data_IF_006922789257
#
_entry.id   IF_006922789257
#
_cell.length_a   1.000
_cell.length_b   1.000
_cell.length_c   1.000
_cell.angle_alpha   90.00
_cell.angle_beta   90.00
_cell.angle_gamma   90.00
#
_symmetry.space_group_name_H-M   'P 1'
#
loop_
_entity.id
_entity.type
_entity.pdbx_description
1 polymer ?
#
# COMPACT_ATOMS: atom_id res chain seq x y z
N UNK A 1 12.80 15.49 6.41
CA UNK A 1 11.69 16.08 5.42
C UNK A 1 10.55 14.92 5.65
N UNK A 2 11.01 13.59 6.40
CA UNK A 2 9.72 12.70 6.95
C UNK A 2 8.32 13.49 7.64
N UNK A 3 8.88 14.14 8.60
CA UNK A 3 7.72 14.79 9.17
C UNK A 3 7.12 15.82 8.86
N UNK A 4 7.70 16.54 8.32
CA UNK A 4 7.29 17.63 7.13
C UNK A 4 5.94 16.78 5.93
N UNK A 5 6.34 15.98 5.84
CA UNK A 5 5.30 15.24 4.94
C UNK A 5 4.49 14.97 5.78
N UNK A 6 4.45 14.17 7.08
CA UNK A 6 2.90 13.68 7.73
C UNK A 6 2.34 15.20 7.98
N UNK A 7 3.23 16.26 8.71
CA UNK A 7 2.58 17.23 8.70
C UNK A 7 1.59 17.92 7.53
N UNK A 8 2.16 18.19 6.37
CA UNK A 8 1.75 18.50 4.86
C UNK A 8 0.48 17.33 4.44
N UNK A 9 0.33 16.24 5.21
CA UNK A 9 -0.21 15.04 4.92
C UNK A 9 -1.77 15.37 5.81
N UNK A 10 -1.55 15.98 7.20
CA UNK A 10 -2.66 16.42 8.60
C UNK A 10 -3.21 17.56 8.36
N UNK A 11 -2.46 18.49 7.69
CA UNK A 11 -2.99 20.20 7.44
C UNK A 11 -3.98 19.81 5.59
N UNK A 12 -3.51 18.89 4.95
CA UNK A 12 -4.32 18.86 3.83
C UNK A 12 -3.27 19.66 2.34
N UNK A 13 -2.13 19.98 2.91
CA UNK A 13 -1.38 20.42 1.58
C UNK A 13 -0.76 19.07 0.70
N UNK A 14 -0.87 17.92 1.43
CA UNK A 14 -0.87 16.30 0.47
C UNK A 14 -2.02 15.64 0.93
N UNK A 15 -2.71 15.20 -0.73
CA UNK A 15 -3.64 14.97 -0.36
C UNK A 15 -4.23 13.31 0.12
N UNK A 16 -2.91 12.81 -0.77
CA UNK A 16 -3.08 10.96 -0.61
C UNK A 16 -1.69 10.40 -0.30
N UNK A 17 -2.14 8.98 -0.23
CA UNK A 17 -0.57 8.74 -0.07
C UNK A 17 -1.11 7.29 -1.12
N UNK A 18 0.28 7.11 -2.15
CA UNK A 18 0.34 5.74 -3.02
C UNK A 18 1.44 4.98 -2.48
N UNK A 19 1.77 3.99 -3.35
CA UNK A 19 2.88 3.01 -3.26
C UNK A 19 4.15 3.23 -4.22
N UNK A 20 4.12 3.85 -5.05
CA UNK A 20 4.77 3.80 -6.06
C UNK A 20 5.64 2.85 -6.30
N UNK A 21 5.13 1.85 -6.33
CA UNK A 21 5.41 0.32 -6.54
C UNK A 21 6.58 0.14 -7.59
N UNK A 22 7.58 0.17 -8.07
CA UNK A 22 8.95 0.25 -8.84
C UNK A 22 9.14 -0.93 -8.35
N UNK A 23 9.41 -2.33 -9.09
CA UNK A 23 10.03 -3.36 -8.72
C UNK A 23 10.81 -3.49 -9.96
N UNK A 24 12.42 -4.14 -9.57
CA UNK A 24 13.16 -4.66 -10.36
C UNK A 24 14.07 -6.28 -9.97
N UNK A 25 14.42 -6.29 -10.73
CA UNK A 25 15.44 -8.19 -10.86
C UNK A 25 16.44 -7.28 -9.70
N UNK A 26 17.00 -8.22 -8.91
CA UNK A 26 18.14 -8.31 -7.97
C UNK A 26 19.08 -7.89 -8.06
N UNK A 27 20.10 -8.15 -9.40
CA UNK A 27 21.03 -7.63 -10.25
C UNK A 27 21.30 -6.43 -10.66
N UNK A 28 19.92 -5.84 -10.88
CA UNK A 28 20.14 -4.54 -11.21
C UNK A 28 20.33 -3.72 -9.39
N UNK A 29 20.23 -4.34 -8.93
CA UNK A 29 20.13 -3.35 -7.56
C UNK A 29 21.70 -3.06 -6.96
N UNK A 30 22.22 -3.50 -7.38
CA UNK A 30 23.84 -3.95 -6.90
C UNK A 30 23.96 -3.67 -5.10
N UNK A 31 23.78 -4.70 -4.86
CA UNK A 31 23.52 -4.81 -2.97
C UNK A 31 24.77 -4.79 -2.75
N UNK A 32 25.82 -5.62 -3.75
CA UNK A 32 27.22 -5.69 -2.87
C UNK A 32 27.92 -4.20 -2.55
N UNK A 33 28.10 -3.77 -3.67
CA UNK A 33 28.95 -2.23 -3.67
C UNK A 33 27.78 -1.16 -2.82
N UNK A 34 26.40 -1.05 -2.92
CA UNK A 34 25.68 -0.61 -2.53
C UNK A 34 25.69 1.24 -3.12
N UNK A 35 26.25 1.43 -4.29
CA UNK A 35 26.57 2.12 -5.42
C UNK A 35 25.22 2.99 -6.03
N UNK A 36 24.21 4.10 -5.34
CA UNK A 36 23.23 4.60 -5.99
C UNK A 36 23.22 5.05 -7.54
N UNK A 37 24.48 5.54 -8.31
CA UNK A 37 24.42 5.62 -9.28
C UNK A 37 24.79 5.03 -9.97
N UNK A 38 24.73 3.57 -9.41
CA UNK A 38 24.89 2.00 -10.60
C UNK A 38 23.46 1.83 -10.45
N UNK A 39 22.82 1.70 -9.22
CA UNK A 39 21.78 0.72 -8.79
C UNK A 39 20.48 1.28 -9.76
N UNK A 40 20.01 0.58 -9.88
CA UNK A 40 18.91 0.83 -10.96
C UNK A 40 17.42 0.64 -9.36
N UNK A 41 17.00 2.37 -9.88
CA UNK A 41 16.11 2.78 -8.46
C UNK A 41 14.55 2.24 -8.34
N UNK A 42 13.70 2.85 -7.55
CA UNK A 42 12.73 2.14 -7.73
C UNK A 42 12.49 1.10 -6.08
N UNK A 43 11.12 0.95 -5.68
CA UNK A 43 10.79 0.07 -4.43
C UNK A 43 9.48 -0.63 -4.64
N UNK A 44 10.51 -1.83 -4.35
CA UNK A 44 8.90 -3.16 -3.93
C UNK A 44 8.06 -2.74 -2.48
N UNK A 45 7.03 -2.74 -2.74
CA UNK A 45 6.12 -1.99 -1.57
C UNK A 45 4.98 -2.12 -2.03
N UNK A 46 4.22 -2.65 -2.67
CA UNK A 46 2.83 -2.60 -3.29
C UNK A 46 1.89 -3.46 -1.76
N UNK A 47 2.28 -4.49 -1.44
CA UNK A 47 1.67 -5.58 -0.73
C UNK A 47 1.75 -4.87 0.56
N UNK A 48 2.86 -4.08 0.76
CA UNK A 48 3.24 -3.79 2.42
C UNK A 48 2.79 -2.52 2.45
N UNK A 49 2.15 -1.77 1.99
CA UNK A 49 1.41 0.07 1.82
C UNK A 49 0.76 0.46 2.92
N UNK A 50 0.06 -0.66 3.46
CA UNK A 50 -1.34 -0.19 4.09
C UNK A 50 -0.58 -0.75 5.77
N UNK A 51 0.13 -1.25 6.22
CA UNK A 51 0.91 -1.86 7.53
C UNK A 51 2.01 -0.83 7.41
N UNK A 52 2.60 -0.33 6.16
CA UNK A 52 3.80 0.34 6.37
C UNK A 52 3.37 1.82 6.84
N UNK A 53 2.31 1.97 6.57
CA UNK A 53 1.79 3.72 6.74
C UNK A 53 1.01 3.42 8.51
N UNK A 54 0.33 2.71 8.40
CA UNK A 54 -0.22 2.44 9.71
C UNK A 54 0.95 2.41 10.58
N UNK A 55 1.82 1.63 10.74
CA UNK A 55 3.06 1.59 11.75
C UNK A 55 3.08 3.30 12.13
N UNK A 56 3.28 3.68 11.04
CA UNK A 56 3.95 5.21 11.46
C UNK A 56 2.99 6.18 11.75
N UNK A 57 1.68 5.48 11.24
CA UNK A 57 0.93 6.62 11.68
C UNK A 57 -0.14 5.95 13.06
N UNK A 58 0.13 5.10 13.28
CA UNK A 58 -0.11 4.46 14.81
C UNK A 58 0.63 5.49 16.13
N UNK A 59 2.05 5.21 15.85
CA UNK A 59 3.07 6.19 16.39
C UNK A 59 2.85 7.53 16.99
N UNK A 60 2.42 7.94 15.86
CA UNK A 60 1.57 9.49 15.66
C UNK A 60 0.49 9.75 16.27
N UNK A 61 -0.18 8.78 16.91
CA UNK A 61 -1.64 8.95 17.06
C UNK A 61 -2.73 9.11 16.09
N UNK A 62 -2.09 8.91 15.09
CA UNK A 62 -3.24 9.29 13.88
C UNK A 62 -4.43 7.93 13.80
N UNK A 63 -5.61 8.82 13.69
CA UNK A 63 -6.68 7.10 13.57
C UNK A 63 -6.13 6.44 12.21
N UNK A 64 -6.89 5.41 12.01
CA UNK A 64 -7.13 4.30 11.16
C UNK A 64 -7.72 5.24 10.39
N UNK A 65 -8.92 5.50 10.76
CA UNK A 65 -9.81 6.15 9.52
C UNK A 65 -9.22 7.51 8.61
N UNK A 66 -7.99 7.92 9.21
CA UNK A 66 -7.92 9.45 8.51
C UNK A 66 -6.37 8.66 7.46
N UNK A 67 -6.28 7.38 7.73
CA UNK A 67 -5.09 6.57 7.00
C UNK A 67 -5.74 6.13 5.76
N UNK A 68 -6.74 5.27 6.52
CA UNK A 68 -7.54 4.98 4.85
C UNK A 68 -8.07 6.24 4.10
N UNK A 69 -8.55 7.08 4.29
CA UNK A 69 -9.18 8.09 3.68
C UNK A 69 -7.60 8.85 2.78
N UNK A 70 -7.01 9.05 3.39
CA UNK A 70 -5.48 9.06 2.47
C UNK A 70 -5.26 7.58 1.02
N UNK A 71 -5.25 6.54 2.13
CA UNK A 71 -4.69 5.45 1.01
C UNK A 71 -5.98 4.88 -0.15
N UNK A 72 -6.90 5.23 0.27
CA UNK A 72 -8.70 4.53 -0.54
C UNK A 72 -9.39 5.83 -1.00
N UNK A 73 -10.06 6.57 -0.20
CA UNK A 73 -10.99 7.69 -0.76
C UNK A 73 -10.43 8.56 -1.47
N UNK A 74 -9.15 9.61 -0.71
CA UNK A 74 -8.60 10.09 -1.60
C UNK A 74 -8.24 10.22 -3.05
N UNK A 75 -7.14 8.52 -3.48
CA UNK A 75 -6.71 8.43 -4.39
C UNK A 75 -7.78 8.02 -5.38
N UNK A 76 -9.20 6.99 -5.25
CA UNK A 76 -10.15 7.02 -5.93
C UNK A 76 -11.04 8.49 -6.17
N UNK A 77 -10.93 9.68 -5.57
CA UNK A 77 -11.77 10.95 -6.07
C UNK A 77 -10.39 11.25 -6.98
N UNK A 78 -9.46 11.32 -6.88
CA UNK A 78 -8.22 12.00 -7.34
C UNK A 78 -8.27 11.48 -9.24
N UNK A 79 -8.41 10.40 -9.11
CA UNK A 79 -8.71 8.99 -10.13
C UNK A 79 -10.29 9.41 -11.05
N UNK A 80 -11.17 9.71 -9.92
CA UNK A 80 -12.07 10.29 -10.84
C UNK A 80 -12.95 8.80 -10.51
N UNK A 81 -12.72 7.88 -9.75
CA UNK A 81 -13.86 7.00 -9.63
C UNK A 81 -14.67 7.10 -9.04
N UNK A 82 -15.91 6.57 -9.19
CA UNK A 82 -17.56 7.02 -8.23
C UNK A 82 -17.80 6.30 -7.83
N UNK A 83 -17.40 4.75 -7.56
CA UNK A 83 -17.53 3.82 -7.08
C UNK A 83 -16.62 2.61 -6.21
N UNK A 84 -15.69 3.45 -6.23
CA UNK A 84 -14.78 3.03 -5.09
C UNK A 84 -14.08 4.09 -3.68
N UNK A 85 -13.28 3.20 -3.29
CA UNK A 85 -12.27 4.11 -2.42
C UNK A 85 -13.23 4.25 -0.90
N UNK A 86 -14.53 3.59 -1.18
CA UNK A 86 -15.69 3.99 0.05
C UNK A 86 -16.31 2.60 0.54
N UNK A 87 -16.04 2.29 1.57
CA UNK A 87 -17.62 1.38 2.22
C UNK A 87 -19.23 2.00 2.14
N UNK A 88 -19.57 2.34 0.99
CA UNK A 88 -21.18 3.17 0.97
C UNK A 88 -21.92 1.61 -0.39
N UNK A 89 -23.25 1.95 0.29
CA UNK A 89 -24.16 1.53 -0.77
C UNK A 89 -23.92 1.90 -2.07
N UNK A 90 -24.02 0.78 -2.69
CA UNK A 90 -23.77 1.50 -4.49
C UNK A 90 -22.65 1.42 -4.69
N UNK A 91 -21.48 1.20 -3.96
CA UNK A 91 -20.26 1.20 -4.35
C UNK A 91 -19.43 -0.42 -4.07
N UNK A 92 -18.74 -0.58 -5.30
CA UNK A 92 -18.43 -1.62 -5.37
C UNK A 92 -17.19 -2.31 -3.72
N UNK A 93 -17.91 -3.86 -3.83
CA UNK A 93 -17.43 -4.12 -2.11
C UNK A 93 -16.20 -4.40 -2.59
N UNK A 94 -15.34 -4.00 -2.91
CA UNK A 94 -13.72 -3.70 -2.86
C UNK A 94 -13.10 -3.12 -1.00
N UNK A 95 -12.95 -4.86 -0.24
CA UNK A 95 -12.89 -4.75 0.71
C UNK A 95 -11.43 -5.12 1.40
N UNK A 96 -10.74 -4.64 2.40
CA UNK A 96 -10.02 -5.38 2.99
C UNK A 96 -10.20 -5.37 4.77
N UNK A 97 -10.20 -6.73 5.20
CA UNK A 97 -10.05 -7.46 6.62
C UNK A 97 -8.69 -7.07 6.97
N UNK A 98 -8.56 -5.96 8.08
CA UNK A 98 -7.53 -5.78 8.78
C UNK A 98 -7.49 -5.88 10.04
N UNK A 99 -6.77 -6.13 10.39
CA UNK A 99 -6.23 -6.46 12.15
C UNK A 99 -5.27 -5.45 12.62
N UNK A 100 -5.47 -4.29 12.86
CA UNK A 100 -4.74 -3.07 13.22
C UNK A 100 -3.90 -3.26 14.44
N UNK A 101 -3.93 -4.08 15.31
CA UNK A 101 -3.60 -4.40 16.47
C UNK A 101 -2.38 -5.32 16.34
N UNK A 102 -2.65 -6.41 15.46
CA UNK A 102 -1.32 -7.12 15.16
C UNK A 102 -0.27 -6.83 14.41
N UNK A 103 1.02 -7.63 14.76
CA UNK A 103 2.11 -7.27 14.10
C UNK A 103 2.60 -8.83 13.37
N UNK A 104 3.79 -8.55 12.47
CA UNK A 104 4.35 -9.44 11.35
C UNK A 104 6.05 -8.78 11.16
N UNK A 105 6.79 -9.55 11.17
CA UNK A 105 8.59 -9.02 10.44
C UNK A 105 7.78 -9.53 9.02
N UNK A 106 8.59 -8.74 8.06
CA UNK A 106 8.23 -8.78 6.96
C UNK A 106 9.50 -9.52 6.76
N UNK A 107 8.72 -10.49 5.67
CA UNK A 107 9.53 -11.74 4.85
C UNK A 107 9.28 -11.37 3.66
N UNK A 108 10.46 -10.85 2.74
CA UNK A 108 10.41 -10.75 1.34
C UNK A 108 10.33 -12.25 0.42
N UNK A 109 10.85 -13.00 1.02
CA UNK A 109 10.17 -14.52 -0.01
C UNK A 109 8.94 -14.91 0.63
N UNK A 110 7.92 -14.67 1.61
CA UNK A 110 6.56 -14.76 1.66
C UNK A 110 5.82 -13.64 0.65
N UNK A 111 6.50 -12.50 0.02
CA UNK A 111 5.43 -11.47 -0.99
C UNK A 111 5.02 -11.95 -2.08
N UNK A 112 4.04 -11.31 -2.29
CA UNK A 112 3.45 -12.07 -3.79
C UNK A 112 3.67 -10.79 -4.67
N UNK A 113 5.01 -10.90 -4.72
CA UNK A 113 5.97 -9.75 -5.54
C UNK A 113 6.21 -10.77 -7.04
N UNK A 114 6.45 -10.26 -8.17
CA UNK A 114 7.09 -11.03 -9.06
C UNK A 114 8.68 -11.58 -8.40
N UNK A 115 9.80 -10.29 -8.18
CA UNK A 115 10.69 -10.34 -7.89
C UNK A 115 10.94 -10.12 -5.98
N UNK A 116 11.36 -11.11 -5.28
CA UNK A 116 11.08 -11.43 -4.03
C UNK A 116 12.17 -10.63 -3.22
N UNK A 117 12.10 -9.21 -3.50
CA UNK A 117 12.91 -8.16 -2.97
C UNK A 117 12.44 -6.71 -2.59
N UNK A 118 12.67 -6.71 -0.88
CA UNK A 118 11.89 -5.24 -1.08
C UNK A 118 13.21 -4.38 -0.20
N UNK A 119 13.15 -3.17 0.52
CA UNK A 119 14.26 -2.75 1.20
C UNK A 119 13.24 -2.87 2.89
N UNK A 120 12.26 -3.52 2.95
CA UNK A 120 11.34 -3.29 4.12
C UNK A 120 11.67 -5.02 4.63
N UNK A 121 12.65 -5.86 4.01
CA UNK A 121 12.81 -7.31 4.66
C UNK A 121 13.53 -7.20 5.71
N UNK A 122 12.87 -7.90 6.83
CA UNK A 122 13.16 -7.77 8.40
C UNK A 122 12.35 -6.96 9.04
N UNK A 123 11.35 -6.62 8.47
CA UNK A 123 11.45 -4.74 9.19
C UNK A 123 9.73 -5.70 10.03
N UNK A 124 9.71 -5.09 11.63
CA UNK A 124 8.68 -5.27 12.25
C UNK A 124 7.46 -4.11 11.60
N UNK A 125 6.35 -4.63 11.10
CA UNK A 125 5.42 -3.89 11.00
C UNK A 125 3.82 -4.35 12.05
N UNK A 126 2.98 -2.72 12.17
CA UNK A 126 1.81 -2.91 13.02
C UNK A 126 0.48 -3.14 11.50
N UNK A 127 -0.39 -3.97 11.84
CA UNK A 127 -1.59 -4.20 10.65
C UNK A 127 -1.13 -4.96 10.00
N UNK A 128 -2.13 -6.30 10.15
CA UNK A 128 -2.08 -7.22 9.31
C UNK A 128 -3.21 -7.29 8.50
N UNK A 129 -3.48 -7.47 7.21
CA UNK A 129 -4.36 -8.00 5.63
C UNK A 129 -4.57 -9.03 6.19
N UNK A 130 -5.63 -9.80 6.62
CA UNK A 130 -6.21 -11.14 6.80
C UNK A 130 -6.90 -11.49 5.56
N UNK A 131 -7.72 -10.61 4.97
CA UNK A 131 -8.27 -10.91 3.75
C UNK A 131 -8.37 -9.63 2.64
N UNK A 132 -9.15 -9.52 1.49
CA UNK A 132 -8.89 -8.95 0.00
C UNK A 132 -9.82 -9.31 -0.11
N UNK A 133 -11.12 -9.14 -0.53
CA UNK A 133 -12.06 -8.74 -1.54
C UNK A 133 -12.06 -7.67 -2.95
N UNK A 134 -12.41 -8.09 -3.99
CA UNK A 134 -12.83 -7.23 -5.30
C UNK A 134 -14.16 -7.91 -5.77
N UNK A 135 -14.70 -7.00 -5.88
CA UNK A 135 -16.38 -6.65 -6.02
C UNK A 135 -17.08 -7.94 -5.31
N UNK A 136 -16.54 -8.05 -3.67
CA UNK A 136 -17.43 -8.90 -3.49
C UNK A 136 -16.88 -10.29 -3.33
N UNK A 137 -15.79 -10.75 -4.10
CA UNK A 137 -15.14 -11.90 -4.34
C UNK A 137 -13.95 -12.18 -3.43
N UNK A 138 -13.72 -13.14 -2.98
CA UNK A 138 -12.27 -13.43 -1.79
C UNK A 138 -11.51 -13.74 -3.22
N UNK A 139 -10.05 -12.57 -2.89
CA UNK A 139 -9.06 -12.99 -3.56
C UNK A 139 -8.17 -14.33 -3.30
N UNK A 140 -8.09 -15.16 -3.78
CA UNK A 140 -7.58 -16.14 -3.55
C UNK A 140 -5.71 -16.13 -4.08
N UNK A 141 -5.57 -15.07 -5.25
CA UNK A 141 -3.98 -15.05 -5.14
C UNK A 141 -3.34 -16.08 -6.16
N UNK A 142 -4.55 -16.93 -7.12
CA UNK A 142 -4.68 -17.62 -7.80
C UNK A 142 -5.29 -17.57 -8.97
N UNK A 143 -6.67 -16.93 -8.79
CA UNK A 143 -7.34 -16.64 -9.78
C UNK A 143 -7.78 -15.57 -10.80
N UNK A 144 -6.89 -14.87 -11.79
CA UNK A 144 -7.00 -13.40 -11.65
C UNK A 144 -8.48 -12.81 -12.17
N UNK A 145 -8.81 -11.84 -11.48
CA UNK A 145 -10.42 -11.28 -11.44
C UNK A 145 -10.57 -9.70 -11.83
N UNK A 146 -9.44 -9.40 -12.02
CA UNK A 146 -9.46 -7.58 -12.28
C UNK A 146 -9.62 -7.85 -13.41
N UNK A 147 -10.32 -6.41 -13.66
CA UNK A 147 -10.81 -5.72 -14.93
C UNK A 147 -10.36 -4.33 -15.28
N UNK A 148 -10.21 -3.88 -16.04
CA UNK A 148 -9.90 -3.01 -16.88
C UNK A 148 -10.52 -1.55 -16.20
N UNK A 149 -10.35 -0.58 -15.19
CA UNK A 149 -10.99 0.42 -14.61
C UNK A 149 -11.18 1.64 -16.05
N UNK A 150 -12.01 2.12 -15.78
CA UNK A 150 -12.41 3.03 -16.50
C UNK A 150 -12.82 4.46 -15.98
N UNK A 151 -12.42 5.47 -16.46
CA UNK A 151 -12.82 7.04 -15.62
C UNK A 151 -13.87 7.43 -15.95
N UNK A 152 -14.72 7.53 -14.97
CA UNK A 152 -16.27 8.24 -15.17
C UNK A 152 -17.59 7.29 -15.09
N UNK A 153 -17.08 6.17 -14.92
CA UNK A 153 -17.70 4.78 -14.82
C UNK A 153 -18.02 4.90 -13.44
#
# INVERSE_FOLDING_TARGET
NRELLWAGLLDGTIDCIVSDHSPSTLDLKDLENGDFAVAWGGVSSLQLGLSLIWTEARHRGIALGQVLSWMAAKPAQLAGLRNKGQLSLGYDADLSVFAPDEGYVVDASKLRHKNPITPYDGKALSGVVRQTYLRGTLIDGRTPTGQLIRRGV
#
